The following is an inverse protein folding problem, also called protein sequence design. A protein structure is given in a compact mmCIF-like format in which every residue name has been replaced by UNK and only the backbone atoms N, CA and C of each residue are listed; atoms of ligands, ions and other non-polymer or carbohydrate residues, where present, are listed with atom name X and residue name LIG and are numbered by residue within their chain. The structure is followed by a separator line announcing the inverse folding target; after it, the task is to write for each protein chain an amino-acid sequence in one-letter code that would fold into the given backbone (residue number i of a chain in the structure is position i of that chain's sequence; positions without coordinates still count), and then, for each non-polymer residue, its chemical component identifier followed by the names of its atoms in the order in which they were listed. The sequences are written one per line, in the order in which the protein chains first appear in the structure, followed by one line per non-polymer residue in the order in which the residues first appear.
data_IF_431083769570
#
_entry.id   IF_431083769570
#
_cell.length_a   1.000
_cell.length_b   1.000
_cell.length_c   1.000
_cell.angle_alpha   90.00
_cell.angle_beta   90.00
_cell.angle_gamma   90.00
#
_symmetry.space_group_name_H-M   'P 1'
#
loop_
_entity.id
_entity.type
_entity.pdbx_description
1 polymer ?
#
# COMPACT_ATOMS: atom_id res chain seq x y z
N UNK A 1 45.84 33.09 27.40
CA UNK A 1 44.36 32.30 26.83
C UNK A 1 43.27 33.52 26.00
N UNK A 2 43.91 33.16 24.66
CA UNK A 2 42.71 34.03 23.18
C UNK A 2 41.41 33.56 23.60
N UNK A 3 40.88 34.90 23.27
CA UNK A 3 39.16 34.63 23.17
C UNK A 3 38.95 33.71 22.24
N UNK A 4 39.12 33.31 21.17
CA UNK A 4 39.01 32.34 20.51
C UNK A 4 39.37 30.95 20.74
N UNK A 5 40.09 31.02 21.66
CA UNK A 5 40.38 29.38 22.43
C UNK A 5 39.56 28.98 23.37
N UNK A 6 38.55 30.02 23.86
CA UNK A 6 37.62 30.09 25.17
C UNK A 6 36.73 29.19 24.59
N UNK A 7 36.14 30.28 23.13
CA UNK A 7 35.00 29.89 22.41
C UNK A 7 34.96 28.08 21.63
N UNK A 8 36.31 28.00 21.34
CA UNK A 8 36.24 26.51 20.56
C UNK A 8 36.26 25.62 22.25
N UNK A 9 36.19 25.72 23.39
CA UNK A 9 36.61 24.61 24.33
C UNK A 9 34.73 24.97 24.66
N UNK A 10 33.83 26.00 24.43
CA UNK A 10 32.24 26.05 24.47
C UNK A 10 32.14 25.36 23.54
N UNK A 11 31.96 25.21 22.18
CA UNK A 11 31.62 24.62 21.27
C UNK A 11 31.67 23.30 21.42
N UNK A 12 32.65 22.83 21.78
CA UNK A 12 33.21 20.97 21.82
C UNK A 12 31.87 20.72 23.09
N UNK A 13 32.63 21.44 23.93
CA UNK A 13 31.31 21.03 25.30
C UNK A 13 30.03 20.99 24.88
N UNK A 14 29.32 21.97 24.03
CA UNK A 14 28.00 21.47 23.83
C UNK A 14 27.91 20.80 22.44
N UNK A 15 28.98 20.15 21.53
CA UNK A 15 28.53 19.04 20.79
C UNK A 15 28.83 17.46 21.43
N UNK A 16 29.79 17.62 23.09
CA UNK A 16 29.60 16.27 23.70
C UNK A 16 27.67 16.17 24.63
N UNK A 17 27.24 17.56 24.71
CA UNK A 17 26.17 17.27 25.22
C UNK A 17 25.12 17.21 24.50
N UNK A 18 25.01 17.67 23.75
CA UNK A 18 24.39 17.34 22.59
C UNK A 18 24.13 15.87 21.66
N UNK A 19 25.66 15.22 21.89
CA UNK A 19 25.61 13.80 21.18
C UNK A 19 25.13 12.94 22.16
N UNK A 20 25.36 13.21 24.09
CA UNK A 20 24.64 12.19 24.80
C UNK A 20 22.78 12.48 25.09
N UNK A 21 22.97 13.77 24.71
CA UNK A 21 21.11 13.49 24.76
C UNK A 21 20.48 12.84 23.37
N UNK A 22 20.89 12.99 22.50
CA UNK A 22 21.10 12.13 20.92
C UNK A 22 20.75 11.03 21.37
N UNK A 23 21.66 10.42 22.18
CA UNK A 23 21.50 9.38 22.46
C UNK A 23 20.83 8.34 23.25
N UNK A 24 20.49 9.29 23.99
CA UNK A 24 19.06 8.88 25.47
C UNK A 24 17.88 9.34 24.62
N UNK A 25 17.47 9.88 24.17
CA UNK A 25 16.11 10.02 23.12
C UNK A 25 16.58 8.76 21.87
N UNK A 26 17.51 8.56 21.07
CA UNK A 26 17.30 7.46 20.73
C UNK A 26 16.89 6.01 20.81
N UNK A 27 17.44 6.16 23.00
CA UNK A 27 17.33 4.70 23.58
C UNK A 27 15.79 4.75 24.00
N UNK A 28 15.31 6.07 24.20
CA UNK A 28 13.86 6.09 24.62
C UNK A 28 13.38 5.61 23.75
N UNK A 29 13.02 6.25 22.65
CA UNK A 29 12.58 5.75 21.27
C UNK A 29 12.61 4.38 21.29
N UNK A 30 13.79 3.67 21.23
CA UNK A 30 13.56 1.91 21.04
C UNK A 30 12.88 1.54 22.44
N UNK A 31 12.52 1.74 23.53
CA UNK A 31 12.33 1.57 24.00
C UNK A 31 10.09 1.73 24.17
N UNK A 32 10.16 2.95 24.06
CA UNK A 32 8.35 2.76 23.27
C UNK A 32 7.68 2.14 22.01
N UNK A 33 8.97 2.02 20.95
CA UNK A 33 8.68 0.85 19.88
C UNK A 33 8.61 -0.42 20.54
N UNK A 34 9.52 -1.29 21.38
CA UNK A 34 9.56 -2.24 21.98
C UNK A 34 8.27 -2.95 22.79
N UNK A 35 7.73 -1.87 23.83
CA UNK A 35 7.05 -1.72 24.48
C UNK A 35 5.45 -2.25 23.92
N UNK A 36 5.56 -1.18 22.46
CA UNK A 36 4.06 -1.12 21.80
C UNK A 36 3.75 -2.41 20.82
N UNK A 37 5.04 -3.12 20.67
CA UNK A 37 4.70 -4.23 19.97
C UNK A 37 4.37 -5.45 20.74
N UNK A 38 4.10 -5.74 21.76
CA UNK A 38 4.00 -6.54 22.89
C UNK A 38 2.68 -6.43 23.43
N UNK A 39 1.60 -5.48 23.30
CA UNK A 39 0.31 -5.48 23.15
C UNK A 39 -0.59 -6.01 21.87
N UNK A 40 -0.25 -6.27 20.82
CA UNK A 40 -1.32 -6.03 19.65
C UNK A 40 -1.09 -8.07 19.80
N UNK A 41 -0.24 -8.99 19.99
CA UNK A 41 -0.48 -10.52 20.21
C UNK A 41 -1.36 -11.20 21.05
N UNK A 42 -2.18 -10.44 21.81
CA UNK A 42 -3.42 -11.00 22.98
C UNK A 42 -4.74 -11.23 22.49
N UNK A 43 -4.94 -10.65 20.74
CA UNK A 43 -6.75 -9.99 20.52
C UNK A 43 -6.67 -11.07 19.30
N UNK A 44 -6.01 -12.40 19.08
CA UNK A 44 -6.26 -13.31 17.56
C UNK A 44 -6.20 -14.69 18.56
N UNK A 45 -6.70 -14.89 19.82
CA UNK A 45 -6.60 -16.37 20.56
C UNK A 45 -8.51 -16.42 21.22
N UNK A 46 -9.68 -16.51 20.76
CA UNK A 46 -10.42 -16.67 21.34
C UNK A 46 -11.87 -16.43 20.31
N UNK A 47 -11.63 -17.62 19.79
CA UNK A 47 -13.04 -18.26 19.45
C UNK A 47 -12.84 -19.74 18.58
N UNK A 48 -12.86 -21.11 19.05
CA UNK A 48 -12.79 -22.35 18.28
C UNK A 48 -14.76 -22.75 17.91
N UNK A 49 -15.08 -23.14 16.89
CA UNK A 49 -15.99 -23.91 16.21
C UNK A 49 -16.87 -24.98 16.89
N UNK A 50 -17.61 -25.55 17.01
CA UNK A 50 -18.63 -26.10 15.72
C UNK A 50 -19.61 -25.65 15.24
N UNK A 51 -20.16 -25.88 14.29
CA UNK A 51 -21.71 -26.61 13.81
C UNK A 51 -21.94 -26.76 12.74
N UNK A 52 -22.35 -28.40 12.50
CA UNK A 52 -22.28 -28.56 11.36
C UNK A 52 -23.89 -28.84 10.73
N UNK A 53 -24.14 -28.68 9.32
CA UNK A 53 -24.95 -29.17 8.18
C UNK A 53 -24.71 -29.51 7.05
N UNK A 54 -24.82 -30.65 6.47
CA UNK A 54 -25.96 -31.21 5.34
C UNK A 54 -25.93 -30.43 4.13
N UNK A 55 -25.18 -31.47 3.34
CA UNK A 55 -25.48 -31.36 1.55
C UNK A 55 -26.86 -30.90 1.38
N UNK A 56 -26.80 -30.07 -0.23
CA UNK A 56 -27.61 -30.63 -0.95
C UNK A 56 -27.29 -29.75 -2.43
N UNK A 57 -27.21 -30.73 -3.39
CA UNK A 57 -26.77 -29.53 -4.76
C UNK A 57 -27.84 -29.89 -5.72
N UNK A 58 -27.71 -29.21 -6.78
CA UNK A 58 -28.56 -27.84 -7.21
C UNK A 58 -29.72 -27.73 -8.03
N UNK A 59 -30.47 -26.88 -7.91
CA UNK A 59 -31.38 -26.19 -9.45
C UNK A 59 -31.52 -24.86 -9.53
N UNK A 60 -31.59 -24.46 -10.88
CA UNK A 60 -31.31 -22.94 -11.08
C UNK A 60 -32.14 -21.87 -10.95
N UNK A 61 -32.18 -20.56 -10.60
CA UNK A 61 -32.64 -19.20 -11.14
C UNK A 61 -31.78 -18.13 -10.71
N UNK A 62 -31.68 -17.27 -11.01
CA UNK A 62 -31.69 -15.95 -11.34
C UNK A 62 -31.76 -14.92 -10.26
N UNK A 63 -30.66 -14.97 -9.56
CA UNK A 63 -29.79 -14.04 -8.53
C UNK A 63 -28.56 -13.51 -8.92
N UNK A 64 -28.65 -12.18 -9.80
CA UNK A 64 -27.42 -11.97 -9.96
C UNK A 64 -26.64 -10.73 -9.09
N UNK A 65 -27.89 -10.66 -7.98
CA UNK A 65 -27.71 -8.87 -6.90
C UNK A 65 -26.64 -9.55 -5.72
N UNK A 66 -27.10 -10.27 -5.27
CA UNK A 66 -26.18 -10.62 -3.41
C UNK A 66 -24.86 -11.26 -3.61
N UNK A 67 -24.28 -11.23 -4.56
CA UNK A 67 -23.11 -11.96 -5.19
C UNK A 67 -22.13 -10.66 -5.20
N UNK A 68 -22.24 -9.92 -5.45
CA UNK A 68 -21.55 -8.60 -6.24
C UNK A 68 -21.49 -7.60 -4.82
N UNK A 69 -22.41 -7.10 -3.76
CA UNK A 69 -22.20 -6.75 -2.87
C UNK A 69 -21.55 -7.71 -1.59
N UNK A 70 -21.37 -9.14 -1.50
CA UNK A 70 -20.66 -9.78 -0.58
C UNK A 70 -19.15 -10.04 -0.96
N UNK A 71 -18.91 -10.00 -2.24
CA UNK A 71 -17.56 -9.76 -2.90
C UNK A 71 -16.89 -8.43 -2.51
N UNK A 72 -17.71 -6.92 -2.42
CA UNK A 72 -17.36 -5.55 -2.22
C UNK A 72 -17.14 -5.89 -0.74
N UNK A 73 -17.31 -7.08 0.48
CA UNK A 73 -17.31 -6.78 1.81
C UNK A 73 -16.18 -7.47 2.49
N UNK A 74 -15.50 -8.37 1.16
CA UNK A 74 -14.47 -9.21 1.36
C UNK A 74 -13.45 -9.34 1.12
N UNK A 75 -13.17 -7.91 -0.05
CA UNK A 75 -12.10 -7.85 -0.72
C UNK A 75 -11.18 -7.31 0.28
N UNK A 76 -10.00 -7.59 0.57
CA UNK A 76 -8.82 -7.08 1.28
C UNK A 76 -7.85 -7.25 0.62
N UNK A 77 -7.69 -5.92 -0.26
CA UNK A 77 -6.72 -5.51 -1.61
C UNK A 77 -5.31 -5.30 -0.91
N UNK A 78 -5.56 -4.54 0.35
CA UNK A 78 -4.07 -3.88 1.60
C UNK A 78 -3.01 -5.32 2.05
N UNK A 79 -3.68 -6.30 2.52
CA UNK A 79 -3.55 -7.71 2.90
C UNK A 79 -2.98 -8.53 1.37
N UNK A 80 -3.39 -8.30 0.24
CA UNK A 80 -3.32 -8.95 -0.80
C UNK A 80 -1.70 -8.33 -1.43
N UNK A 81 -1.63 -6.86 -1.24
CA UNK A 81 -0.71 -6.49 -1.71
C UNK A 81 0.74 -5.80 -1.00
N UNK A 82 0.35 -6.44 -0.02
CA UNK A 82 1.31 -6.57 1.59
C UNK A 82 2.21 -7.37 1.28
N UNK A 83 1.25 -9.06 1.27
CA UNK A 83 1.47 -10.28 0.71
C UNK A 83 2.66 -10.74 -0.34
N UNK A 84 2.24 -9.99 -1.99
CA UNK A 84 3.15 -9.62 -2.51
C UNK A 84 4.56 -9.01 -2.10
N UNK A 85 4.30 -7.87 -1.57
CA UNK A 85 5.58 -7.14 -0.71
C UNK A 85 6.51 -7.91 -0.49
N UNK A 86 5.72 -8.76 0.51
CA UNK A 86 6.96 -9.57 1.32
C UNK A 86 7.51 -10.72 0.52
N UNK A 87 6.70 -11.58 -0.30
CA UNK A 87 7.11 -12.29 -1.12
C UNK A 87 7.81 -12.41 -2.07
N UNK A 88 8.09 -10.85 -2.52
CA UNK A 88 9.33 -10.67 -3.39
C UNK A 88 10.26 -9.18 -3.34
N UNK A 89 10.95 -9.39 -2.57
CA UNK A 89 11.11 -7.90 -1.35
C UNK A 89 12.38 -7.51 -2.49
N UNK A 90 12.66 -8.02 -3.42
CA UNK A 90 13.74 -7.28 -4.06
C UNK A 90 12.97 -6.77 -5.37
N UNK A 91 12.70 -5.26 -5.28
CA UNK A 91 12.29 -4.31 -6.41
C UNK A 91 12.95 -4.56 -7.55
N UNK A 92 13.97 -4.67 -7.93
CA UNK A 92 14.65 -4.76 -9.43
C UNK A 92 14.98 -6.39 -10.07
N UNK A 93 15.36 -7.36 -9.33
CA UNK A 93 16.01 -8.29 -9.40
C UNK A 93 14.57 -9.20 -9.58
N UNK A 94 13.31 -8.75 -8.75
CA UNK A 94 11.84 -9.73 -8.97
C UNK A 94 10.66 -8.82 -9.57
N UNK A 95 11.26 -7.97 -10.19
CA UNK A 95 10.29 -6.83 -10.62
C UNK A 95 9.00 -7.23 -11.15
N UNK A 96 8.76 -8.29 -12.28
CA UNK A 96 8.67 -9.17 -13.12
C UNK A 96 7.18 -9.77 -12.13
N UNK A 97 8.52 -10.71 -11.59
CA UNK A 97 7.22 -12.06 -10.51
C UNK A 97 6.24 -10.97 -9.08
N UNK A 98 6.76 -9.99 -8.47
CA UNK A 98 6.39 -9.11 -7.56
C UNK A 98 5.14 -8.27 -8.63
N UNK A 99 5.28 -7.97 -9.73
CA UNK A 99 4.17 -7.00 -10.18
C UNK A 99 3.66 -8.39 -11.00
N UNK A 100 3.41 -9.40 -10.98
CA UNK A 100 2.71 -10.55 -11.49
C UNK A 100 1.64 -10.64 -10.44
N UNK A 101 2.11 -10.33 -9.47
CA UNK A 101 1.29 -10.69 -8.33
C UNK A 101 0.53 -9.48 -7.77
N UNK A 102 1.36 -8.33 -7.82
CA UNK A 102 0.04 -7.19 -7.44
C UNK A 102 -1.05 -7.22 -9.05
N UNK A 103 -0.51 -7.54 -9.79
CA UNK A 103 -2.03 -7.89 -10.91
C UNK A 103 -2.50 -8.51 -10.47
N UNK A 104 -2.71 -9.82 -9.90
CA UNK A 104 -3.62 -10.66 -9.60
C UNK A 104 -4.20 -10.43 -7.80
N UNK A 105 -3.62 -9.46 -7.66
CA UNK A 105 -4.26 -8.83 -6.02
C UNK A 105 -5.08 -7.39 -6.96
N UNK A 106 -5.06 -6.66 -7.59
CA UNK A 106 -5.92 -5.97 -8.19
C UNK A 106 -7.02 -6.42 -9.26
N UNK A 107 -6.85 -7.66 -9.46
CA UNK A 107 -7.84 -8.34 -10.33
C UNK A 107 -9.30 -8.10 -9.05
N UNK A 108 -8.94 -8.58 -8.03
CA UNK A 108 -10.13 -8.78 -7.14
C UNK A 108 -10.86 -7.52 -7.09
N UNK A 109 -10.08 -6.24 -7.37
CA UNK A 109 -10.58 -5.09 -7.30
C UNK A 109 -11.74 -4.93 -9.24
N UNK A 110 -11.49 -5.62 -9.67
CA UNK A 110 -11.71 -5.50 -11.56
C UNK A 110 -13.35 -5.77 -11.10
N UNK A 111 -13.98 -6.47 -10.61
CA UNK A 111 -15.79 -6.87 -10.87
C UNK A 111 -16.56 -5.71 -10.16
N UNK A 112 -15.25 -4.65 -9.45
CA UNK A 112 -16.08 -3.73 -8.40
C UNK A 112 -15.84 -2.43 -8.93
N UNK A 113 -14.84 -1.99 -10.02
CA UNK A 113 -14.92 -0.80 -11.10
C UNK A 113 -16.17 -0.59 -11.36
N UNK A 114 -16.45 0.85 -11.70
CA UNK A 114 -17.37 1.24 -12.85
C UNK A 114 -16.54 0.89 -14.42
N UNK A 115 -15.51 1.53 -14.50
CA UNK A 115 -14.95 1.29 -15.89
C UNK A 115 -13.30 0.10 -15.44
N UNK A 116 -13.76 -1.06 -15.68
CA UNK A 116 -12.40 -2.07 -14.88
C UNK A 116 -11.63 -1.97 -16.56
N UNK A 117 -11.47 -1.53 -17.69
CA UNK A 117 -10.83 -1.32 -18.32
C UNK A 117 -9.47 -0.07 -18.52
N UNK A 118 -10.01 0.66 -17.08
CA UNK A 118 -8.79 2.02 -16.62
C UNK A 118 -7.50 0.64 -15.38
N UNK A 119 -8.06 -0.11 -15.09
CA UNK A 119 -7.07 -1.24 -14.45
C UNK A 119 -6.85 -1.86 -15.16
N UNK A 120 -6.94 -2.66 -16.15
CA UNK A 120 -6.40 -3.54 -17.26
C UNK A 120 -5.36 -2.51 -18.23
N UNK A 121 -6.06 -1.24 -18.06
CA UNK A 121 -4.41 -0.56 -18.78
C UNK A 121 -3.51 -0.08 -17.58
N UNK A 122 -3.76 -0.11 -16.31
CA UNK A 122 -2.92 0.25 -15.28
C UNK A 122 -1.99 -0.62 -15.42
N UNK A 123 -2.44 -1.79 -15.02
CA UNK A 123 -1.83 -3.43 -15.11
C UNK A 123 -1.37 -3.74 -16.41
N UNK A 124 -1.21 -3.30 -17.57
CA UNK A 124 -0.57 -3.56 -18.57
C UNK A 124 0.58 -2.71 -18.64
N UNK A 125 0.51 -1.27 -18.08
CA UNK A 125 1.84 -0.67 -17.90
C UNK A 125 2.71 -1.18 -17.47
N UNK A 126 2.29 -1.64 -15.66
CA UNK A 126 3.11 -1.74 -14.82
C UNK A 126 4.06 -2.84 -15.17
N UNK A 127 2.94 -3.95 -15.84
CA UNK A 127 4.13 -4.79 -17.20
C UNK A 127 4.96 -4.85 -17.63
N UNK A 128 5.16 -3.63 -18.19
CA UNK A 128 6.04 -3.32 -19.25
C UNK A 128 7.17 -2.83 -19.02
N UNK A 129 7.16 -2.09 -17.78
CA UNK A 129 7.54 -1.28 -16.45
C UNK A 129 8.40 -1.90 -15.73
N UNK A 130 8.06 -2.91 -15.27
CA UNK A 130 8.82 -4.50 -14.55
C UNK A 130 9.49 -4.97 -15.53
N UNK A 131 9.12 -5.68 -16.64
CA UNK A 131 9.92 -5.86 -17.49
C UNK A 131 11.74 -5.29 -17.69
N UNK A 132 11.15 -3.97 -18.23
CA UNK A 132 12.06 -2.75 -18.45
C UNK A 132 12.86 -2.67 -17.00
N UNK A 133 12.71 -2.30 -15.50
CA UNK A 133 13.24 -2.27 -14.74
C UNK A 133 14.18 -3.37 -13.98
N UNK A 134 13.86 -4.53 -14.66
CA UNK A 134 14.13 -6.21 -14.04
C UNK A 134 15.24 -6.38 -15.57
N UNK A 135 15.31 -5.64 -16.54
CA UNK A 135 16.35 -6.09 -17.26
C UNK A 135 17.64 -4.53 -17.38
N UNK A 136 17.08 -3.79 -16.01
CA UNK A 136 18.03 -2.45 -15.41
C UNK A 136 17.85 -1.62 -16.80
N UNK A 137 17.10 -1.32 -17.74
CA UNK A 137 17.24 -0.59 -18.86
C UNK A 137 16.70 0.52 -18.30
N UNK A 138 15.55 0.82 -17.38
CA UNK A 138 14.46 2.01 -16.72
C UNK A 138 15.01 2.00 -15.14
N UNK A 139 15.61 2.93 -14.55
CA UNK A 139 15.28 2.77 -12.89
C UNK A 139 14.10 2.65 -12.29
N UNK A 140 14.19 2.13 -10.94
CA UNK A 140 12.92 2.01 -10.08
C UNK A 140 12.14 3.38 -10.00
N UNK A 141 13.06 4.40 -10.06
CA UNK A 141 12.22 5.88 -9.54
C UNK A 141 11.44 6.41 -11.20
N UNK A 142 12.02 6.22 -11.90
CA UNK A 142 11.43 6.86 -13.57
C UNK A 142 10.58 5.68 -13.59
N UNK A 143 10.47 4.16 -13.18
CA UNK A 143 8.94 3.25 -13.44
C UNK A 143 8.33 4.42 -12.11
N UNK A 144 8.48 4.55 -11.19
CA UNK A 144 7.32 5.22 -10.05
C UNK A 144 6.81 6.19 -10.87
N UNK A 145 7.67 7.24 -11.24
CA UNK A 145 7.13 8.49 -11.69
C UNK A 145 6.54 8.26 -13.24
N UNK A 146 6.24 6.96 -14.40
CA UNK A 146 5.40 6.44 -15.26
C UNK A 146 4.36 6.40 -14.46
N UNK A 147 4.08 5.43 -13.69
CA UNK A 147 3.14 4.75 -13.14
C UNK A 147 2.38 6.19 -12.14
N UNK A 148 2.80 6.81 -11.53
CA UNK A 148 2.43 8.11 -11.02
C UNK A 148 1.61 8.94 -12.27
N UNK A 149 2.25 8.83 -13.31
CA UNK A 149 1.34 9.79 -14.55
C UNK A 149 0.41 9.26 -14.61
N UNK A 150 0.11 7.94 -15.40
CA UNK A 150 -1.13 6.97 -15.85
C UNK A 150 -1.76 7.41 -14.91
N UNK A 151 -1.45 6.75 -13.32
CA UNK A 151 -2.76 6.39 -12.23
C UNK A 151 -3.37 8.02 -12.27
N UNK A 152 -2.97 9.20 -12.40
CA UNK A 152 -3.74 10.59 -12.16
C UNK A 152 -4.26 10.51 -13.47
N UNK A 153 -3.66 10.18 -14.84
CA UNK A 153 -4.66 10.27 -16.01
C UNK A 153 -5.84 9.46 -16.27
N UNK A 154 -5.63 8.15 -15.42
CA UNK A 154 -7.02 7.03 -15.60
C UNK A 154 -8.08 7.71 -13.94
N UNK A 155 -7.86 8.59 -13.12
CA UNK A 155 -8.82 9.21 -12.44
C UNK A 155 -9.20 10.07 -12.95
N UNK A 156 -8.54 11.08 -13.42
CA UNK A 156 -9.06 12.17 -14.29
C UNK A 156 -10.17 11.80 -15.29
N UNK A 157 -9.84 10.69 -16.46
CA UNK A 157 -10.21 9.59 -17.35
C UNK A 157 -11.84 9.08 -16.62
N UNK A 158 -11.42 8.26 -15.36
CA UNK A 158 -12.67 7.92 -14.22
C UNK A 158 -13.56 9.42 -14.16
N UNK A 159 -13.34 10.47 -13.76
CA UNK A 159 -14.01 11.59 -12.74
C UNK A 159 -14.58 12.11 -14.01
N UNK A 160 -13.84 12.27 -15.44
CA UNK A 160 -15.01 12.56 -16.48
C UNK A 160 -16.13 11.63 -16.94
N UNK A 161 -15.59 10.96 -17.03
CA UNK A 161 -17.24 9.53 -17.89
C UNK A 161 -18.12 9.13 -16.51
N UNK A 162 -17.60 9.53 -15.22
CA UNK A 162 -18.75 9.57 -14.13
C UNK A 162 -20.03 10.66 -14.26
N UNK A 163 -21.21 10.33 -14.63
CA UNK A 163 -22.31 11.44 -14.68
C UNK A 163 -22.52 12.22 -13.52
N UNK A 164 -22.59 13.22 -13.57
CA UNK A 164 -23.04 14.42 -12.07
C UNK A 164 -23.80 13.77 -11.68
N UNK A 165 -23.78 13.18 -10.14
CA UNK A 165 -24.19 12.79 -9.38
C UNK A 165 -25.29 13.47 -9.08
N UNK A 166 -26.49 13.12 -8.88
CA UNK A 166 -27.63 13.66 -7.63
C UNK A 166 -27.36 12.85 -6.36
N UNK A 167 -27.64 13.58 -5.21
CA UNK A 167 -27.10 13.85 -4.08
C UNK A 167 -27.09 12.25 -3.47
N UNK A 168 -27.58 11.13 -3.88
CA UNK A 168 -27.37 9.81 -3.36
C UNK A 168 -26.36 8.87 -3.89
N UNK A 169 -25.41 9.30 -4.33
CA UNK A 169 -24.64 8.26 -4.98
C UNK A 169 -23.95 7.52 -3.86
N UNK A 170 -24.19 5.79 -3.71
CA UNK A 170 -23.95 5.53 -2.79
C UNK A 170 -22.70 5.10 -3.02
N UNK A 171 -21.61 5.09 -1.38
CA UNK A 171 -20.55 5.72 -1.37
C UNK A 171 -19.39 4.46 -1.92
N UNK A 172 -18.35 4.33 -2.77
CA UNK A 172 -17.85 3.51 -3.58
C UNK A 172 -17.49 2.25 -2.35
N UNK A 173 -16.99 1.14 -3.11
CA UNK A 173 -16.04 -0.10 -2.06
C UNK A 173 -15.51 0.25 -1.88
N UNK A 174 -14.84 0.07 -0.53
CA UNK A 174 -13.80 0.60 0.18
C UNK A 174 -12.40 0.10 -0.47
N UNK A 175 -12.26 -1.22 -1.72
CA UNK A 175 -11.28 -1.65 -1.67
C UNK A 175 -11.15 -0.82 -3.02
N UNK A 176 -12.29 -0.30 -4.46
CA UNK A 176 -12.31 0.76 -5.52
C UNK A 176 -11.81 1.88 -4.82
N UNK A 177 -12.04 2.55 -3.37
CA UNK A 177 -11.50 4.02 -2.41
C UNK A 177 -9.83 3.28 -2.57
N UNK A 178 -9.42 2.33 -2.10
CA UNK A 178 -8.10 1.96 -1.85
C UNK A 178 -7.11 1.62 -3.33
N UNK A 179 -8.12 1.53 -3.89
CA UNK A 179 -7.45 0.84 -5.41
C UNK A 179 -6.93 2.84 -5.92
N UNK A 180 -8.46 3.49 -5.83
CA UNK A 180 -7.61 4.64 -6.44
C UNK A 180 -6.73 5.49 -5.59
N UNK A 181 -6.70 5.38 -4.60
CA UNK A 181 -5.68 5.99 -2.98
C UNK A 181 -4.39 4.91 -3.08
N UNK A 182 -4.05 4.10 -4.27
CA UNK A 182 -3.18 3.43 -4.59
C UNK A 182 -2.21 4.42 -5.22
N UNK A 183 -0.91 4.95 -4.80
CA UNK A 183 0.07 5.45 -5.00
C UNK A 183 -0.11 6.94 -5.49
N UNK A 184 -0.55 7.71 -4.17
CA UNK A 184 -1.12 9.43 -4.26
C UNK A 184 0.05 9.57 -3.35
N UNK A 185 1.38 10.15 -4.05
CA UNK A 185 2.22 11.22 -3.51
C UNK A 185 3.11 10.61 -2.41
N UNK A 186 4.56 10.28 -2.39
CA UNK A 186 5.34 10.48 -1.20
C UNK A 186 6.32 9.27 -0.75
N UNK A 187 5.56 8.20 -1.17
CA UNK A 187 6.19 6.60 -0.84
C UNK A 187 7.61 6.52 -1.25
N UNK A 188 8.52 7.58 -1.90
CA UNK A 188 9.66 7.81 -2.66
C UNK A 188 10.35 8.79 -2.42
N UNK A 189 9.77 9.75 -0.90
CA UNK A 189 11.17 10.35 -0.84
C UNK A 189 12.04 9.70 0.44
N UNK A 190 13.52 9.92 -0.21
CA UNK A 190 14.33 9.40 0.78
C UNK A 190 13.92 9.79 2.46
N UNK A 191 13.43 8.94 3.12
CA UNK A 191 13.23 8.74 4.42
C UNK A 191 12.05 8.88 4.71
N UNK A 192 11.08 9.06 3.87
CA UNK A 192 9.42 8.56 4.48
C UNK A 192 8.82 7.01 5.15
N UNK A 193 8.01 7.25 6.31
CA UNK A 193 7.96 5.88 6.65
C UNK A 193 6.46 4.79 5.44
N UNK A 194 7.55 4.11 5.18
CA UNK A 194 6.63 2.80 4.09
C UNK A 194 5.44 2.14 4.98
N UNK A 195 4.32 2.72 6.13
CA UNK A 195 3.80 2.13 6.58
C UNK A 195 2.27 2.49 6.22
N UNK A 196 2.37 3.88 6.02
CA UNK A 196 0.53 4.18 5.25
C UNK A 196 0.59 4.41 3.70
N UNK A 197 1.85 3.44 2.83
CA UNK A 197 1.84 3.54 1.59
C UNK A 197 1.40 2.30 1.25
N UNK A 198 -0.23 2.15 1.01
CA UNK A 198 -1.13 1.31 0.00
C UNK A 198 -1.29 1.01 -1.12
#
# INVERSE_FOLDING_TARGET
MTDAQARAAVEERRGETWRKRARRLAVLSLCILLSCCGAARQAVEGEADPATASATEPTPDTATAPAAAKVAETVNLNGALAECRSAFPDQIAQAVARTSCVIKATDLVRPLLPFPELLDRENALRKALAEQVQARTMSLLERNVQIQKLHAQLLDEEHSRLPPAPADASKPPAAVTQWRQSNPEGCGRLGGDSGSCY
#
